data_IF_774853529769
#
_entry.id   IF_774853529769
#
_cell.length_a   1.000
_cell.length_b   1.000
_cell.length_c   1.000
_cell.angle_alpha   90.00
_cell.angle_beta   90.00
_cell.angle_gamma   90.00
#
_symmetry.space_group_name_H-M   'P 1'
#
loop_
_entity.id
_entity.type
_entity.pdbx_description
1 polymer ?
#
# COMPACT_ATOMS: atom_id res chain seq x y z
N UNK A 1 21.77 15.74 -8.16
CA UNK A 1 21.33 16.94 -8.21
C UNK A 1 20.16 17.00 -9.30
N UNK A 2 19.10 16.42 -9.00
CA UNK A 2 18.15 16.55 -10.23
C UNK A 2 17.38 17.77 -10.52
N UNK A 3 17.99 18.86 -11.90
CA UNK A 3 17.31 19.61 -12.47
C UNK A 3 15.86 20.06 -12.02
N UNK A 4 15.92 21.62 -11.37
CA UNK A 4 14.31 21.10 -11.28
C UNK A 4 13.11 20.77 -12.85
N UNK A 5 12.46 19.82 -13.35
CA UNK A 5 11.93 19.60 -13.94
C UNK A 5 10.76 21.29 -14.39
N UNK A 6 11.09 21.71 -15.52
CA UNK A 6 10.37 22.78 -15.94
C UNK A 6 8.95 22.11 -16.61
N UNK A 7 8.05 23.20 -16.08
CA UNK A 7 6.26 22.74 -16.92
C UNK A 7 6.41 22.68 -18.09
N UNK A 8 7.35 23.55 -19.11
CA UNK A 8 7.67 23.49 -20.44
C UNK A 8 8.17 21.72 -20.55
N UNK A 9 8.69 21.21 -19.92
CA UNK A 9 9.97 19.91 -20.33
C UNK A 9 8.63 18.05 -20.18
N UNK A 10 7.60 18.58 -18.89
CA UNK A 10 6.36 17.43 -18.73
C UNK A 10 5.53 17.56 -19.60
N UNK A 11 4.92 19.09 -20.23
CA UNK A 11 4.10 19.78 -21.42
C UNK A 11 4.87 18.75 -22.61
N UNK A 12 6.38 19.19 -22.81
CA UNK A 12 6.37 18.45 -24.09
C UNK A 12 6.68 17.11 -24.38
N UNK A 13 6.81 16.36 -22.95
CA UNK A 13 6.95 15.37 -22.66
C UNK A 13 5.68 14.36 -23.02
N UNK A 14 4.53 14.96 -22.52
CA UNK A 14 2.87 14.63 -22.24
C UNK A 14 3.15 14.56 -23.56
N UNK A 15 3.16 15.88 -24.64
CA UNK A 15 2.75 15.76 -26.24
C UNK A 15 3.11 14.91 -26.82
N UNK A 16 4.46 14.76 -27.00
CA UNK A 16 5.67 13.41 -27.71
C UNK A 16 4.23 12.07 -27.11
N UNK A 17 4.16 11.88 -25.81
CA UNK A 17 4.03 10.88 -25.41
C UNK A 17 2.26 10.46 -27.04
N UNK A 18 1.21 11.69 -26.41
CA UNK A 18 0.03 11.35 -26.89
C UNK A 18 0.19 11.32 -28.75
N UNK A 19 1.48 11.91 -28.99
CA UNK A 19 1.21 12.07 -30.68
C UNK A 19 2.03 10.71 -30.98
N UNK A 20 3.03 9.95 -30.41
CA UNK A 20 3.17 8.76 -30.59
C UNK A 20 2.24 7.82 -30.07
N UNK A 21 1.07 8.15 -29.24
CA UNK A 21 -0.34 7.02 -29.57
C UNK A 21 -0.98 7.08 -30.19
N UNK A 22 -0.89 8.94 -30.78
CA UNK A 22 -1.75 9.06 -31.99
C UNK A 22 -1.35 8.37 -33.74
N UNK A 23 -0.21 8.03 -33.28
CA UNK A 23 0.92 7.64 -34.70
C UNK A 23 0.95 6.16 -34.43
N UNK A 24 0.58 5.73 -33.59
CA UNK A 24 0.34 4.17 -33.54
C UNK A 24 -0.58 3.67 -33.36
N UNK A 25 -2.15 4.35 -33.45
CA UNK A 25 -3.45 4.52 -33.54
C UNK A 25 -3.59 4.01 -34.57
N UNK A 26 -2.95 4.96 -35.41
CA UNK A 26 -3.30 5.08 -36.66
C UNK A 26 -2.68 4.08 -37.73
N UNK A 27 -1.64 3.85 -37.66
CA UNK A 27 -0.80 2.87 -37.91
C UNK A 27 -1.56 1.81 -38.12
N UNK A 28 -1.76 0.84 -36.61
CA UNK A 28 -2.30 0.07 -36.45
C UNK A 28 -3.57 -0.72 -37.01
N UNK A 29 -4.19 0.45 -36.50
CA UNK A 29 -6.23 0.36 -36.78
C UNK A 29 -6.66 -0.56 -36.36
N UNK A 30 -5.92 -1.05 -35.18
CA UNK A 30 -6.67 -2.13 -33.64
C UNK A 30 -7.54 -1.69 -33.04
N UNK A 31 -8.64 -2.26 -32.24
CA UNK A 31 -9.44 -1.81 -31.56
C UNK A 31 -8.57 -1.89 -30.23
N UNK A 32 -7.26 -2.60 -30.02
CA UNK A 32 -6.42 -2.90 -28.79
C UNK A 32 -5.54 -1.33 -28.92
N UNK A 33 -5.58 -0.69 -29.82
CA UNK A 33 -4.74 0.76 -30.08
C UNK A 33 -5.74 2.00 -30.25
N UNK A 34 -6.91 2.14 -29.31
CA UNK A 34 -8.31 3.15 -29.55
C UNK A 34 -7.48 4.58 -29.87
N UNK A 35 -7.89 5.16 -30.65
CA UNK A 35 -7.04 6.98 -30.99
C UNK A 35 -7.04 7.22 -29.33
N UNK A 36 -6.19 8.32 -28.90
CA UNK A 36 -6.29 9.47 -27.89
C UNK A 36 -7.96 10.09 -27.85
N UNK A 37 -7.79 10.86 -28.80
CA UNK A 37 -9.19 11.25 -29.10
C UNK A 37 -10.67 10.67 -28.29
N UNK A 38 -10.84 9.67 -28.97
CA UNK A 38 -11.62 8.46 -28.91
C UNK A 38 -11.61 7.79 -27.38
N UNK A 39 -10.31 7.97 -26.74
CA UNK A 39 -10.45 7.61 -25.32
C UNK A 39 -10.84 8.22 -24.58
N UNK A 40 -10.17 9.91 -24.33
CA UNK A 40 -10.79 11.17 -23.87
C UNK A 40 -12.31 11.01 -23.73
N UNK A 41 -13.11 10.70 -24.99
CA UNK A 41 -14.78 11.22 -25.33
C UNK A 41 -15.24 10.07 -24.34
N UNK A 42 -14.86 8.92 -24.77
CA UNK A 42 -15.45 7.69 -23.99
C UNK A 42 -14.91 8.25 -22.11
N UNK A 43 -14.12 8.43 -22.05
CA UNK A 43 -13.44 8.45 -20.72
C UNK A 43 -14.71 9.44 -19.99
N UNK A 44 -14.77 10.60 -20.71
CA UNK A 44 -15.71 11.64 -20.17
C UNK A 44 -17.05 11.04 -19.55
N UNK A 45 -17.19 10.74 -21.35
CA UNK A 45 -18.81 10.00 -21.13
C UNK A 45 -19.44 8.81 -20.40
N UNK A 46 -18.90 8.50 -19.72
CA UNK A 46 -18.82 6.95 -18.96
C UNK A 46 -18.16 6.91 -17.54
N UNK A 47 -17.45 8.15 -17.08
CA UNK A 47 -16.77 8.23 -16.03
C UNK A 47 -17.71 8.18 -14.92
N UNK A 48 -18.81 9.37 -14.82
CA UNK A 48 -19.91 9.28 -13.72
C UNK A 48 -20.77 8.11 -13.86
N UNK A 49 -21.11 7.70 -14.77
CA UNK A 49 -21.77 6.74 -14.70
C UNK A 49 -21.29 4.97 -14.76
N UNK A 50 -19.86 4.95 -14.80
CA UNK A 50 -19.61 3.52 -14.32
C UNK A 50 -18.17 3.89 -13.44
N UNK A 51 -17.49 4.32 -14.41
CA UNK A 51 -16.19 4.20 -13.89
C UNK A 51 -15.67 4.60 -12.66
N UNK A 52 -16.62 5.92 -11.72
CA UNK A 52 -16.52 6.43 -11.00
C UNK A 52 -17.05 5.26 -9.67
N UNK A 53 -18.00 4.67 -9.87
CA UNK A 53 -18.64 3.65 -8.71
C UNK A 53 -17.49 2.61 -8.56
N UNK A 54 -16.91 1.92 -9.90
CA UNK A 54 -15.84 0.98 -9.58
C UNK A 54 -15.01 1.01 -9.26
N UNK A 55 -14.15 2.30 -9.21
CA UNK A 55 -13.20 3.39 -8.49
C UNK A 55 -13.49 3.48 -7.39
N UNK A 56 -14.60 3.94 -6.60
CA UNK A 56 -14.96 3.83 -5.71
C UNK A 56 -14.71 2.57 -4.68
N UNK A 57 -15.22 1.95 -4.97
CA UNK A 57 -15.27 0.35 -4.59
C UNK A 57 -13.98 0.15 -4.27
N UNK A 58 -12.99 -0.10 -5.14
CA UNK A 58 -11.74 -0.37 -5.46
C UNK A 58 -10.93 0.33 -4.40
N UNK A 59 -11.51 1.93 -4.01
CA UNK A 59 -10.90 2.80 -3.44
C UNK A 59 -10.71 2.57 -1.94
N UNK A 60 -12.32 1.96 -1.52
CA UNK A 60 -12.62 1.86 -0.62
C UNK A 60 -11.76 0.53 -0.06
N UNK A 61 -11.85 -0.74 -0.74
CA UNK A 61 -10.87 -1.75 -0.44
C UNK A 61 -9.98 -1.59 -0.16
N UNK A 62 -9.26 -0.60 -0.35
CA UNK A 62 -7.45 -0.19 -0.46
C UNK A 62 -7.70 0.50 1.25
N UNK A 63 -8.59 1.27 0.83
CA UNK A 63 -8.44 1.91 2.62
C UNK A 63 -9.11 1.06 3.19
N UNK A 64 -9.81 0.05 4.02
CA UNK A 64 -10.18 -0.62 4.67
C UNK A 64 -9.12 -1.95 5.09
N UNK A 65 -8.48 -2.35 3.94
CA UNK A 65 -7.38 -3.35 3.88
C UNK A 65 -6.32 -2.88 4.95
N UNK A 66 -5.86 -1.52 4.56
CA UNK A 66 -4.61 -0.66 4.68
C UNK A 66 -4.98 -0.14 5.70
N UNK A 67 -5.86 -0.15 6.31
CA UNK A 67 -6.44 0.86 7.80
C UNK A 67 -6.54 -0.89 8.64
N UNK A 68 -7.10 -1.53 8.40
CA UNK A 68 -7.37 -2.90 9.11
C UNK A 68 -5.41 -3.74 9.21
N UNK A 69 -4.95 -3.48 8.55
CA UNK A 69 -3.35 -3.94 8.56
C UNK A 69 -2.68 -2.50 9.14
N UNK A 70 -2.36 -1.43 9.33
CA UNK A 70 -2.54 -0.42 10.08
C UNK A 70 -2.66 -0.74 12.03
N UNK A 71 -3.47 -0.83 11.73
CA UNK A 71 -4.61 -1.17 13.22
C UNK A 71 -3.90 -2.35 13.89
N UNK A 72 -3.23 -3.45 12.94
CA UNK A 72 -2.75 -4.55 14.04
C UNK A 72 -1.56 -4.52 13.89
N UNK A 73 -0.44 -4.10 12.44
CA UNK A 73 0.38 -4.23 12.20
C UNK A 73 1.23 -3.07 12.86
N UNK A 74 1.08 -1.80 13.01
CA UNK A 74 1.70 -0.61 14.03
C UNK A 74 1.49 -0.86 15.26
N UNK A 75 0.76 -1.33 16.70
CA UNK A 75 1.08 -1.96 17.41
C UNK A 75 1.80 -3.10 17.85
N UNK A 76 2.23 -3.99 16.63
CA UNK A 76 2.70 -5.11 16.65
C UNK A 76 4.33 -4.72 16.82
N UNK A 77 4.37 -3.88 15.63
CA UNK A 77 5.44 -3.45 15.14
C UNK A 77 5.90 -2.74 16.24
N UNK A 78 5.54 -1.80 16.95
CA UNK A 78 5.81 -1.21 18.43
C UNK A 78 6.27 -2.07 19.37
N UNK A 79 5.98 -3.10 19.90
CA UNK A 79 5.99 -4.04 20.45
C UNK A 79 7.43 -4.62 20.28
N UNK A 80 7.52 -4.98 19.36
CA UNK A 80 8.53 -5.86 18.67
C UNK A 80 9.56 -5.01 18.57
N UNK A 81 9.59 -3.91 18.24
CA UNK A 81 10.71 -2.78 18.34
C UNK A 81 11.22 -1.90 19.79
N UNK A 82 10.50 -2.38 20.60
CA UNK A 82 10.16 -1.32 21.78
C UNK A 82 11.15 -2.81 22.88
N UNK A 83 10.14 -3.92 22.68
CA UNK A 83 10.70 -4.93 23.85
C UNK A 83 11.11 -6.19 22.87
N UNK A 84 12.31 -6.67 23.55
CA UNK A 84 13.51 -7.88 22.94
C UNK A 84 12.68 -9.25 23.26
N UNK A 85 12.02 -9.50 23.97
CA UNK A 85 11.15 -10.54 24.20
C UNK A 85 10.41 -10.92 23.33
N UNK A 86 9.03 -10.01 23.01
CA UNK A 86 8.91 -9.90 22.05
C UNK A 86 9.30 -9.93 20.74
N UNK A 87 9.98 -9.43 20.33
CA UNK A 87 10.85 -9.25 19.28
C UNK A 87 11.34 -11.34 18.71
N UNK A 88 12.22 -11.56 20.11
CA UNK A 88 12.31 -12.60 20.06
C UNK A 88 11.66 -14.02 19.58
N UNK A 89 10.44 -13.50 20.19
CA UNK A 89 9.15 -14.79 19.71
C UNK A 89 8.33 -14.43 18.47
N UNK A 90 8.44 -13.20 18.31
CA UNK A 90 7.59 -13.07 16.91
C UNK A 90 8.27 -12.93 15.77
N UNK A 91 10.06 -12.62 15.73
CA UNK A 91 10.60 -12.94 14.53
C UNK A 91 10.88 -13.97 13.81
N UNK A 92 11.30 -15.07 14.06
CA UNK A 92 11.25 -16.44 13.76
C UNK A 92 9.90 -16.40 13.25
N UNK A 93 8.54 -16.34 13.30
CA UNK A 93 7.12 -16.26 12.98
C UNK A 93 7.52 -15.33 11.14
N UNK A 94 7.60 -13.79 11.80
CA UNK A 94 7.56 -13.06 10.94
C UNK A 94 8.93 -13.27 9.61
N UNK A 95 9.71 -13.67 10.07
CA UNK A 95 10.78 -14.28 8.87
C UNK A 95 10.52 -15.34 8.06
N UNK A 96 9.90 -16.53 8.56
CA UNK A 96 9.53 -17.62 7.55
C UNK A 96 8.40 -17.02 6.96
N UNK A 97 7.53 -16.36 7.49
CA UNK A 97 5.86 -16.36 6.93
C UNK A 97 6.19 -15.08 5.80
N UNK A 98 7.22 -13.80 5.78
CA UNK A 98 7.23 -12.55 5.12
C UNK A 98 7.43 -12.85 3.70
N UNK A 99 8.51 -14.23 3.13
CA UNK A 99 9.26 -14.17 2.09
C UNK A 99 7.84 -14.84 1.27
N UNK A 100 7.11 -15.00 1.69
CA UNK A 100 5.85 -15.75 0.88
C UNK A 100 5.32 -15.38 -0.19
N UNK A 101 5.17 -15.77 -1.46
CA UNK A 101 4.22 -14.59 -2.12
C UNK A 101 2.58 -14.48 -1.65
N UNK A 102 2.34 -14.02 -0.72
CA UNK A 102 0.96 -13.71 -0.23
C UNK A 102 -0.21 -14.15 -1.40
N UNK A 103 -0.05 -13.02 -2.92
CA UNK A 103 -0.68 -13.43 -3.86
C UNK A 103 -1.35 -14.65 -3.99
N UNK A 104 -0.41 -15.54 -4.17
CA UNK A 104 -0.31 -16.87 -4.41
C UNK A 104 -1.17 -17.53 -3.16
N UNK A 105 -1.69 -16.97 -2.71
CA UNK A 105 -2.27 -17.71 -1.18
C UNK A 105 -3.89 -17.21 -1.93
N UNK A 106 -4.11 -16.76 -2.92
CA UNK A 106 -5.68 -16.46 -3.11
C UNK A 106 -6.51 -17.20 -3.18
N UNK A 107 -6.34 -18.37 -3.94
CA UNK A 107 -7.27 -19.57 -4.49
C UNK A 107 -7.37 -20.37 -2.85
N UNK A 108 -6.17 -20.40 -1.82
CA UNK A 108 -6.50 -21.08 -0.90
C UNK A 108 -7.42 -20.05 -0.26
N UNK A 109 -7.43 -18.45 0.18
CA UNK A 109 -8.53 -17.51 0.74
C UNK A 109 -9.78 -17.83 0.06
N UNK A 110 -9.43 -17.98 -1.14
CA UNK A 110 -11.22 -17.97 -1.94
C UNK A 110 -11.68 -19.65 -1.33
N UNK A 111 -11.23 -20.28 -1.28
CA UNK A 111 -11.92 -21.64 -0.78
C UNK A 111 -12.01 -21.67 0.78
N UNK A 112 -11.25 -21.17 1.46
CA UNK A 112 -11.27 -20.92 2.74
C UNK A 112 -12.77 -19.86 3.37
N UNK A 113 -12.97 -18.91 2.40
CA UNK A 113 -13.71 -17.75 2.54
C UNK A 113 -14.53 -17.33 1.69
N UNK A 114 -14.40 -18.29 0.86
CA UNK A 114 -15.63 -17.62 -0.12
C UNK A 114 -14.78 -16.59 -1.30
N UNK A 115 -15.62 -16.71 -2.68
CA UNK A 115 -15.02 -15.72 -3.32
C UNK A 115 -16.31 -14.70 -2.93
N UNK A 116 -15.52 -13.37 -2.94
CA UNK A 116 -16.29 -12.55 -3.30
C UNK A 116 -15.51 -11.11 -1.62
N UNK A 117 -16.29 -9.99 -1.41
CA UNK A 117 -15.68 -9.33 -0.56
C UNK A 117 -14.85 -10.01 0.29
N UNK A 118 -15.09 -10.35 1.45
CA UNK A 118 -13.85 -10.56 2.48
C UNK A 118 -12.62 -11.44 1.84
N UNK A 119 -12.50 -12.59 0.86
CA UNK A 119 -11.43 -13.04 0.43
C UNK A 119 -10.24 -12.33 -0.01
N UNK A 120 -11.26 -10.86 -0.71
CA UNK A 120 -10.27 -9.70 -1.59
C UNK A 120 -9.71 -8.50 0.24
N UNK A 121 -10.23 -8.37 0.57
CA UNK A 121 -9.86 -7.50 1.95
C UNK A 121 -9.02 -8.20 2.41
N UNK A 122 -9.37 -9.30 2.79
CA UNK A 122 -8.32 -10.24 3.31
C UNK A 122 -6.96 -10.82 2.83
N UNK A 123 -6.83 -10.77 1.85
CA UNK A 123 -5.29 -10.62 0.92
C UNK A 123 -4.62 -9.17 1.06
N UNK A 124 -5.44 -8.34 0.36
CA UNK A 124 -4.60 -6.50 1.29
C UNK A 124 -4.38 -6.55 2.70
N UNK A 125 -5.25 -6.83 3.39
CA UNK A 125 -4.53 -7.11 4.80
C UNK A 125 -3.25 -7.95 5.05
N UNK A 126 -3.47 -9.29 4.52
CA UNK A 126 -2.10 -10.02 4.42
C UNK A 126 -1.06 -9.73 3.80
N UNK A 127 -0.89 -8.69 2.97
CA UNK A 127 0.17 -7.99 2.31
C UNK A 127 0.69 -7.06 2.82
N UNK A 128 -0.47 -6.01 3.36
CA UNK A 128 0.17 -4.90 4.18
C UNK A 128 0.46 -5.21 5.49
N UNK A 129 0.09 -6.31 6.34
CA UNK A 129 0.44 -6.29 7.97
C UNK A 129 1.83 -6.45 8.18
N UNK A 130 2.09 -7.14 7.33
CA UNK A 130 3.66 -7.80 7.24
C UNK A 130 5.17 -6.87 7.10
N UNK A 131 4.40 -6.11 6.11
CA UNK A 131 5.24 -4.41 5.96
C UNK A 131 5.18 -3.33 7.02
N UNK A 132 4.17 -3.37 7.26
CA UNK A 132 3.72 -2.40 8.47
C UNK A 132 4.49 -3.15 9.29
N UNK A 133 4.33 -4.23 10.09
CA UNK A 133 4.83 -4.71 11.17
C UNK A 133 6.72 -4.50 11.04
N UNK A 134 7.18 -4.90 9.95
CA UNK A 134 8.54 -5.25 9.48
C UNK A 134 9.16 -3.78 9.71
N UNK A 135 8.44 -3.00 9.02
CA UNK A 135 9.21 -1.11 8.85
C UNK A 135 8.82 -0.54 10.13
N UNK A 136 8.19 -0.65 11.20
CA UNK A 136 7.55 0.06 12.15
C UNK A 136 8.57 -0.47 13.48
N UNK A 137 8.68 -2.16 13.62
CA UNK A 137 9.54 -2.71 14.49
C UNK A 137 11.04 -2.26 13.95
N UNK A 138 11.84 -2.07 12.60
CA UNK A 138 12.88 -1.58 12.45
C UNK A 138 12.53 -0.01 12.70
N UNK A 139 12.19 0.44 12.39
CA UNK A 139 12.25 2.00 12.84
C UNK A 139 12.16 2.24 14.14
N UNK A 140 11.32 1.92 15.33
CA UNK A 140 11.43 1.56 16.44
C UNK A 140 13.11 1.30 17.27
N UNK A 141 13.41 0.18 16.73
CA UNK A 141 14.66 -0.77 17.54
C UNK A 141 16.07 0.50 16.99
N UNK A 142 15.78 1.08 15.68
CA UNK A 142 16.87 1.90 15.29
C UNK A 142 16.77 3.11 16.03
N UNK A 143 15.88 3.37 17.15
CA UNK A 143 16.03 4.72 18.21
C UNK A 143 17.11 4.44 18.92
N UNK A 144 18.44 5.38 19.13
CA UNK A 144 19.10 6.12 20.27
C UNK A 144 18.82 4.96 21.59
N UNK A 145 19.53 4.07 22.26
CA UNK A 145 18.88 4.21 23.85
C UNK A 145 18.70 5.50 24.75
N UNK A 146 19.49 6.25 23.94
CA UNK A 146 20.30 7.59 25.10
C UNK A 146 18.78 8.36 24.71
N UNK A 147 17.79 8.24 23.64
CA UNK A 147 17.09 9.36 23.47
C UNK A 147 15.96 8.50 24.42
N UNK A 148 15.75 7.87 25.15
CA UNK A 148 14.78 7.12 26.09
C UNK A 148 15.21 7.26 27.82
N UNK A 149 16.41 7.80 27.60
CA UNK A 149 17.00 8.49 29.24
C UNK A 149 16.37 9.01 29.96
N UNK A 150 16.07 10.61 29.51
CA UNK A 150 15.69 11.72 30.38
C UNK A 150 14.38 11.26 30.92
N UNK A 151 12.93 10.68 30.17
CA UNK A 151 12.09 9.87 30.32
C UNK A 151 11.83 9.13 31.35
N UNK A 152 13.09 8.19 30.96
CA UNK A 152 12.95 6.72 32.19
C UNK A 152 13.41 7.28 33.94
N UNK A 153 14.37 8.43 34.11
CA UNK A 153 14.91 8.98 35.00
C UNK A 153 13.53 9.49 35.63
N UNK A 154 12.82 10.32 35.01
CA UNK A 154 11.33 10.98 34.94
C UNK A 154 10.33 9.77 35.70
N UNK A 155 10.52 8.38 35.30
CA UNK A 155 9.61 7.28 35.77
C UNK A 155 8.73 7.21 35.23
N UNK A 156 8.84 7.27 33.75
CA UNK A 156 7.83 7.53 32.47
C UNK A 156 7.41 6.28 32.22
N UNK A 157 6.06 6.04 32.09
CA UNK A 157 4.88 4.70 31.67
C UNK A 157 5.30 4.58 30.10
N UNK A 158 5.08 2.97 30.00
CA UNK A 158 5.64 2.94 27.92
C UNK A 158 4.22 3.47 27.71
N UNK A 159 3.28 3.82 27.88
CA UNK A 159 2.28 4.78 26.97
C UNK A 159 2.83 5.76 26.91
N UNK A 160 3.54 7.19 27.71
CA UNK A 160 4.23 8.10 27.77
C UNK A 160 5.52 7.99 27.02
N UNK A 161 6.41 6.94 26.64
CA UNK A 161 7.39 6.49 26.06
C UNK A 161 6.80 6.50 24.49
N UNK A 162 5.86 5.95 24.21
CA UNK A 162 5.18 5.55 22.97
C UNK A 162 5.06 6.75 22.65
N UNK A 163 3.99 7.76 23.15
CA UNK A 163 3.76 9.14 22.54
C UNK A 163 4.92 10.14 22.84
N UNK A 164 5.73 10.59 23.30
CA UNK A 164 6.57 11.25 23.17
C UNK A 164 7.93 10.86 22.30
N UNK A 165 8.17 9.52 22.76
CA UNK A 165 9.39 8.85 21.72
C UNK A 165 9.20 8.59 20.74
N UNK A 166 8.69 7.13 20.71
CA UNK A 166 8.45 6.18 19.77
C UNK A 166 7.86 6.54 18.58
N UNK A 167 6.51 7.28 18.69
CA UNK A 167 5.20 7.33 17.76
C UNK A 167 5.88 8.88 16.77
N UNK A 168 6.15 9.55 17.26
CA UNK A 168 7.07 10.68 16.77
C UNK A 168 8.84 10.16 15.82
N UNK A 169 9.13 9.30 16.62
CA UNK A 169 10.41 9.09 15.64
C UNK A 169 10.01 7.49 14.68
N UNK A 170 9.08 6.94 14.95
CA UNK A 170 8.86 6.26 14.24
C UNK A 170 7.65 6.41 12.48
N UNK A 171 7.23 7.72 12.79
CA UNK A 171 6.41 8.39 12.19
C UNK A 171 6.93 8.91 10.97
N UNK A 172 8.00 9.01 10.29
CA UNK A 172 8.42 9.52 8.81
C UNK A 172 8.38 7.93 8.17
N UNK A 173 9.16 7.13 8.71
CA UNK A 173 9.16 5.82 8.22
C UNK A 173 8.15 5.25 7.81
N UNK A 174 7.17 5.23 9.13
CA UNK A 174 5.96 4.75 8.58
C UNK A 174 4.94 5.45 7.42
N UNK A 175 5.55 6.55 7.72
CA UNK A 175 4.83 6.85 6.22
C UNK A 175 4.84 6.90 4.96
N UNK A 176 6.23 6.41 5.04
CA UNK A 176 7.19 6.21 3.43
C UNK A 176 6.41 4.68 3.81
N UNK A 177 5.92 3.75 4.34
CA UNK A 177 5.98 2.03 4.10
C UNK A 177 4.77 1.86 3.43
N UNK A 178 3.43 3.25 4.22
CA UNK A 178 2.44 3.11 4.11
C UNK A 178 2.00 3.61 2.57
N UNK A 179 3.10 4.22 2.24
CA UNK A 179 3.12 5.53 0.65
C UNK A 179 3.55 4.02 -0.43
N UNK A 180 4.02 3.31 0.03
CA UNK A 180 4.72 2.00 -0.85
C UNK A 180 3.78 0.79 -0.61
N UNK A 181 3.28 0.60 0.16
CA UNK A 181 2.34 -0.60 0.26
C UNK A 181 0.68 0.07 -0.08
N UNK A 182 0.43 1.38 -0.41
CA UNK A 182 -0.57 1.69 -1.48
C UNK A 182 -0.39 1.40 -2.92
N UNK A 183 0.90 1.74 -2.72
CA UNK A 183 1.38 0.98 -4.74
C UNK A 183 0.88 -0.49 -4.62
N UNK A 184 1.45 -1.55 -3.78
CA UNK A 184 0.98 -2.55 -3.57
C UNK A 184 -0.19 -2.99 -3.93
N UNK A 185 -0.90 -2.65 -2.47
CA UNK A 185 -2.27 -2.83 -2.61
C UNK A 185 -3.13 -2.61 -3.71
N UNK A 186 -2.54 -1.64 -4.48
CA UNK A 186 -2.75 -1.72 -5.42
C UNK A 186 -3.22 -2.85 -7.08
N UNK A 187 -1.90 -2.91 -6.86
CA UNK A 187 -1.25 -4.14 -7.61
C UNK A 187 -1.89 -5.23 -7.67
N UNK A 188 -2.26 -5.48 -5.99
CA UNK A 188 -3.01 -6.83 -5.67
C UNK A 188 -4.20 -6.56 -5.95
N UNK A 189 -4.77 -5.60 -5.62
CA UNK A 189 -5.92 -5.16 -5.87
C UNK A 189 -6.67 -5.71 -7.17
N UNK A 190 -6.06 -5.27 -8.37
CA UNK A 190 -5.89 -5.64 -9.67
C UNK A 190 -6.27 -7.03 -9.63
N UNK A 191 -5.54 -7.98 -9.33
CA UNK A 191 -5.31 -9.66 -9.77
C UNK A 191 -6.50 -10.38 -8.56
N UNK A 192 -6.62 -9.48 -7.51
CA UNK A 192 -8.10 -9.93 -6.53
C UNK A 192 -9.31 -9.50 -7.14
N UNK A 193 -9.16 -8.62 -8.34
CA UNK A 193 -10.54 -8.11 -8.45
C UNK A 193 -11.21 -8.64 -9.60
N UNK A 194 -10.67 -9.35 -10.59
CA UNK A 194 -10.08 -10.44 -11.77
C UNK A 194 -11.42 -11.58 -11.16
N UNK A 195 -11.35 -11.85 -10.31
CA UNK A 195 -11.89 -12.86 -9.24
C UNK A 195 -13.75 -12.81 -8.99
N UNK A 196 -15.05 -13.15 -9.44
CA UNK A 196 -16.15 -12.86 -8.57
C UNK A 196 -16.00 -11.50 -7.68
N UNK A 197 -16.04 -10.77 -9.36
CA UNK A 197 -15.95 -9.12 -8.66
C UNK A 197 -16.99 -8.55 -9.49
N UNK A 198 -18.32 -7.49 -8.99
CA UNK A 198 -19.08 -6.91 -9.27
C UNK A 198 -19.11 -5.67 -10.22
N UNK A 199 -17.89 -4.74 -8.66
CA UNK A 199 -17.87 -3.62 -8.62
C UNK A 199 -16.44 -3.50 -8.04
N UNK A 200 -15.38 -2.58 -8.99
CA UNK A 200 -14.54 -2.84 -8.90
C UNK A 200 -13.82 -3.45 -10.62
#
# INVERSE_FOLDING_TARGET
MMEKLSLRMIAVGMLVCILLWAGAAELFQKPVIPSPAQVFFRLTATFTGTIAIHAAYSLMRIAVGVLAAVAVGYPLGILMGYFRRVNHLLAPILYLTYPIPKIALLPVVMLLFGVGETSKLLLVFLIIVFQVIVTVRDAVAAIPPATYFPLRVLGASFGQMVRHIIVPASLPKFITAVRVAMATAISVLFFTETFGTQYG
#
